data_IF_477702836586
#
_entry.id   IF_477702836586
#
_cell.length_a   1.000
_cell.length_b   1.000
_cell.length_c   1.000
_cell.angle_alpha   90.00
_cell.angle_beta   90.00
_cell.angle_gamma   90.00
#
_symmetry.space_group_name_H-M   'P 1'
#
loop_
_entity.id
_entity.type
_entity.pdbx_description
1 polymer ?
#
# COMPACT_ATOMS: atom_id res chain seq x y z
N UNK A 1 -15.87 -10.73 -0.77
CA UNK A 1 -15.31 -11.08 0.79
C UNK A 1 -16.38 -10.99 1.67
N UNK A 2 -16.27 -11.02 3.02
CA UNK A 2 -17.04 -11.21 3.99
C UNK A 2 -17.14 -9.61 4.16
N UNK A 3 -18.44 -9.15 4.42
CA UNK A 3 -18.74 -7.35 4.50
C UNK A 3 -17.72 -7.03 5.97
N UNK A 4 -17.75 -7.78 7.04
CA UNK A 4 -17.35 -7.25 7.76
C UNK A 4 -15.99 -8.22 8.41
N UNK A 5 -14.95 -7.81 7.10
CA UNK A 5 -13.39 -8.23 7.66
C UNK A 5 -12.50 -7.55 8.27
N UNK A 6 -12.24 -8.00 9.78
CA UNK A 6 -11.58 -7.98 11.09
C UNK A 6 -10.26 -7.74 10.54
N UNK A 7 -9.90 -8.77 10.04
CA UNK A 7 -7.81 -8.87 9.61
C UNK A 7 -7.48 -7.48 8.73
N UNK A 8 -5.94 -7.75 8.47
CA UNK A 8 -5.13 -7.51 8.05
C UNK A 8 -5.22 -7.21 6.48
N UNK A 9 -5.81 -5.51 6.40
CA UNK A 9 -5.81 -5.54 4.97
C UNK A 9 -4.67 -5.26 3.71
N UNK A 10 -4.21 -6.23 2.72
CA UNK A 10 -3.22 -6.06 1.99
C UNK A 10 -3.67 -5.53 0.32
N UNK A 11 -3.46 -4.16 0.18
CA UNK A 11 -3.84 -3.46 -0.32
C UNK A 11 -2.88 -3.76 -1.78
N UNK A 12 -3.18 -4.30 -3.31
CA UNK A 12 -2.59 -4.78 -4.21
C UNK A 12 -2.09 -3.25 -4.32
N UNK A 13 -0.71 -3.59 -5.20
CA UNK A 13 0.28 -2.65 -5.64
C UNK A 13 -0.59 -1.54 -6.34
N UNK A 14 -1.42 -2.19 -7.39
CA UNK A 14 -2.12 -0.66 -8.30
C UNK A 14 -3.18 0.33 -7.42
N UNK A 15 -3.61 -0.26 -6.47
CA UNK A 15 -4.86 0.12 -5.59
C UNK A 15 -3.99 1.16 -4.78
N UNK A 16 -3.32 0.73 -4.28
CA UNK A 16 -1.83 1.38 -3.42
C UNK A 16 -1.62 3.05 -4.52
N UNK A 17 -0.90 2.54 -5.44
CA UNK A 17 0.12 3.11 -6.41
C UNK A 17 -1.34 4.25 -7.19
N UNK A 18 -2.35 4.11 -7.12
CA UNK A 18 -3.41 4.62 -7.60
C UNK A 18 -3.64 5.77 -6.79
N UNK A 19 -3.76 5.62 -5.01
CA UNK A 19 -4.52 6.36 -4.43
C UNK A 19 -6.19 6.01 -4.20
N UNK A 20 -6.62 4.61 -4.91
CA UNK A 20 -7.79 4.52 -4.99
C UNK A 20 -8.98 4.26 -3.31
N UNK A 21 -7.93 4.40 -2.48
CA UNK A 21 -8.31 3.83 -1.10
C UNK A 21 -8.82 5.72 -0.61
N UNK A 22 -7.91 6.42 -0.82
CA UNK A 22 -7.68 7.77 -0.31
C UNK A 22 -8.82 8.47 -1.28
N UNK A 23 -9.18 8.35 -2.63
CA UNK A 23 -10.09 8.59 -3.24
C UNK A 23 -11.55 8.25 -2.59
N UNK A 24 -11.75 6.63 -2.49
CA UNK A 24 -13.04 6.38 -1.83
C UNK A 24 -13.19 7.04 -0.62
N UNK A 25 -12.19 7.07 0.11
CA UNK A 25 -12.63 8.12 1.86
C UNK A 25 -12.53 10.00 1.08
N UNK A 26 -12.16 10.14 0.14
CA UNK A 26 -13.06 11.49 -0.57
C UNK A 26 -13.75 11.66 -0.56
N UNK A 27 -14.87 10.65 -1.16
CA UNK A 27 -15.81 10.30 -1.64
C UNK A 27 -17.24 10.30 -0.65
N UNK A 28 -16.34 9.00 0.18
CA UNK A 28 -17.70 8.97 1.47
C UNK A 28 -17.01 9.09 2.76
N UNK A 29 -17.57 9.94 3.58
CA UNK A 29 -17.40 10.63 4.86
C UNK A 29 -17.01 8.98 5.98
N UNK A 30 -18.03 7.97 5.58
CA UNK A 30 -17.79 6.55 6.37
C UNK A 30 -16.47 6.05 6.27
N UNK A 31 -16.34 6.21 5.04
CA UNK A 31 -14.71 5.27 4.68
C UNK A 31 -13.93 6.29 5.26
N UNK A 32 -14.09 7.01 5.36
CA UNK A 32 -12.93 8.09 6.00
C UNK A 32 -13.33 7.72 7.32
N UNK A 33 -13.96 8.01 7.92
CA UNK A 33 -13.55 7.61 9.47
C UNK A 33 -13.43 6.09 10.03
N UNK A 34 -13.74 5.12 9.20
CA UNK A 34 -13.28 3.63 9.00
C UNK A 34 -11.62 3.52 9.08
N UNK A 35 -11.29 4.22 7.61
CA UNK A 35 -9.75 4.05 7.54
C UNK A 35 -8.90 4.58 8.65
N UNK A 36 -9.50 5.99 9.35
CA UNK A 36 -8.90 6.61 10.33
C UNK A 36 -8.52 6.05 11.70
N UNK A 37 -9.49 4.79 11.55
CA UNK A 37 -9.57 4.00 13.06
C UNK A 37 -8.43 2.67 12.68
N UNK A 38 -8.12 2.95 11.66
CA UNK A 38 -7.25 1.12 11.09
C UNK A 38 -5.40 1.71 11.47
N UNK A 39 -5.16 0.37 11.77
CA UNK A 39 -3.61 0.75 12.45
C UNK A 39 -3.01 -1.07 11.12
N UNK A 40 -3.91 -2.07 10.22
CA UNK A 40 -3.69 -3.04 10.41
C UNK A 40 -3.79 -3.02 8.70
N UNK A 41 -3.14 -1.77 7.81
CA UNK A 41 -3.57 -1.52 6.67
C UNK A 41 -1.91 -2.24 6.12
N UNK A 42 -2.07 -2.62 5.22
CA UNK A 42 -0.45 -2.98 4.09
C UNK A 42 -0.72 -3.06 2.86
N UNK A 43 0.44 -2.34 2.38
CA UNK A 43 0.78 -2.75 0.65
C UNK A 43 2.21 -2.64 0.42
N UNK A 44 2.57 -4.01 -0.76
CA UNK A 44 3.45 -3.96 -1.49
C UNK A 44 3.82 -3.12 -2.14
N UNK A 45 5.29 -2.77 -1.68
CA UNK A 45 6.24 -2.16 -2.27
C UNK A 45 7.69 -2.23 -2.95
N UNK A 46 8.22 -1.69 -3.98
CA UNK A 46 9.61 -1.77 -3.98
C UNK A 46 10.55 -0.84 -4.29
N UNK A 47 11.78 -0.72 -3.45
CA UNK A 47 12.77 0.09 -3.58
C UNK A 47 13.50 -0.48 -4.72
N UNK A 48 13.80 0.22 -6.11
CA UNK A 48 14.64 0.11 -7.12
C UNK A 48 16.32 0.64 -6.78
N UNK A 49 16.66 1.20 -6.07
CA UNK A 49 17.98 1.92 -5.66
C UNK A 49 18.58 1.05 -4.88
N UNK A 50 17.73 0.49 -3.66
CA UNK A 50 18.63 -0.28 -2.65
C UNK A 50 18.13 -2.48 -3.34
N UNK A 51 17.16 -2.69 -4.34
CA UNK A 51 17.18 -3.54 -4.54
C UNK A 51 16.08 -4.43 -3.40
N UNK A 52 15.19 -3.65 -3.05
CA UNK A 52 14.27 -4.25 -1.82
C UNK A 52 13.30 -4.39 -2.10
N UNK A 53 12.05 -5.76 -1.94
CA UNK A 53 11.26 -5.57 -1.72
C UNK A 53 10.63 -5.23 -0.44
N UNK A 54 9.13 -4.44 -0.04
CA UNK A 54 8.84 -3.96 1.37
C UNK A 54 7.02 -4.16 1.37
N UNK A 55 7.27 -4.88 2.23
CA UNK A 55 5.38 -5.04 3.39
C UNK A 55 5.44 -3.67 3.72
N UNK A 56 4.74 -2.88 3.00
CA UNK A 56 4.87 -0.88 4.03
C UNK A 56 3.38 -0.85 5.03
N UNK A 57 3.55 -0.55 6.11
CA UNK A 57 2.64 -0.43 6.64
C UNK A 57 1.62 1.15 6.22
N UNK A 58 0.71 0.63 6.13
CA UNK A 58 -0.09 2.40 5.57
C UNK A 58 -1.11 2.69 6.30
N UNK A 59 -1.67 4.42 6.53
CA UNK A 59 -2.36 4.93 7.57
C UNK A 59 -2.80 5.59 6.71
N UNK A 60 -4.08 6.60 6.97
CA UNK A 60 -4.74 7.32 6.64
C UNK A 60 -4.91 8.56 7.49
N UNK A 61 -4.35 9.25 8.24
CA UNK A 61 -4.24 10.40 8.77
C UNK A 61 -4.74 11.43 8.16
N UNK A 62 -5.53 12.39 8.84
CA UNK A 62 -6.41 12.99 7.88
C UNK A 62 -7.30 12.67 6.77
N UNK A 63 -7.47 11.28 6.38
CA UNK A 63 -7.69 10.84 4.88
C UNK A 63 -6.93 10.63 4.27
N UNK A 64 -5.43 10.79 4.19
CA UNK A 64 -4.47 10.89 3.28
C UNK A 64 -3.60 9.81 3.63
N UNK A 65 -3.45 9.16 2.30
CA UNK A 65 -2.87 7.90 2.20
C UNK A 65 -1.18 8.52 2.45
N UNK A 66 -1.00 7.64 3.36
CA UNK A 66 0.53 7.51 3.99
C UNK A 66 1.13 6.53 4.78
N UNK A 67 2.22 6.10 3.98
CA UNK A 67 3.27 5.72 4.73
C UNK A 67 3.91 5.34 5.98
N UNK A 68 3.62 4.87 7.18
CA UNK A 68 3.42 4.79 8.75
C UNK A 68 4.74 3.96 9.16
N UNK A 69 5.00 3.12 8.05
CA UNK A 69 6.42 2.07 8.47
C UNK A 69 6.48 1.07 7.14
N UNK A 70 7.76 0.13 7.77
CA UNK A 70 7.46 -0.85 7.21
C UNK A 70 7.62 -1.89 7.94
N UNK A 71 6.41 -3.43 7.82
CA UNK A 71 6.65 -4.37 8.45
C UNK A 71 7.44 -5.68 7.95
N UNK A 72 7.61 -5.93 6.82
CA UNK A 72 8.78 -6.60 6.75
C UNK A 72 9.72 -5.96 5.14
N UNK A 73 11.08 -6.81 5.00
CA UNK A 73 11.68 -6.19 3.86
C UNK A 73 12.75 -7.59 3.55
N UNK A 74 12.50 -7.47 2.38
CA UNK A 74 13.47 -8.33 1.58
C UNK A 74 14.46 -8.01 0.36
N UNK A 75 15.51 -8.74 0.13
CA UNK A 75 16.47 -8.33 -0.94
C UNK A 75 16.12 -8.67 -2.07
N UNK A 76 15.58 -8.15 -3.32
CA UNK A 76 15.46 -8.82 -4.35
C UNK A 76 16.46 -9.60 -5.56
N UNK A 77 16.19 -9.83 -6.27
CA UNK A 77 17.15 -10.23 -6.87
C UNK A 77 16.98 -10.01 -8.42
N UNK A 78 18.10 -9.65 -9.27
CA UNK A 78 17.85 -9.23 -10.33
C UNK A 78 16.87 -9.34 -11.22
N UNK A 79 16.54 -10.73 -11.46
CA UNK A 79 15.43 -10.91 -12.74
C UNK A 79 13.92 -10.09 -12.33
N UNK A 80 13.46 -9.64 -11.03
CA UNK A 80 12.54 -8.92 -10.13
C UNK A 80 12.57 -7.86 -10.47
N UNK A 81 13.97 -7.02 -9.97
CA UNK A 81 13.87 -5.72 -10.46
C UNK A 81 13.80 -5.17 -11.70
N UNK A 82 14.37 -6.20 -12.60
CA UNK A 82 14.21 -5.58 -14.63
C UNK A 82 12.47 -5.93 -14.37
N UNK A 83 11.96 -6.38 -14.14
CA UNK A 83 10.74 -6.53 -14.34
C UNK A 83 9.74 -5.00 -13.78
N UNK A 84 10.38 -4.85 -12.66
CA UNK A 84 9.70 -3.23 -12.22
C UNK A 84 10.75 -2.26 -13.16
N UNK A 85 11.70 -2.09 -13.45
CA UNK A 85 12.36 -1.02 -14.17
C UNK A 85 11.84 -1.62 -15.72
N UNK A 86 11.71 -2.01 -16.43
CA UNK A 86 10.90 -1.99 -17.80
C UNK A 86 9.70 -1.23 -17.68
N UNK A 87 8.85 -1.44 -16.99
CA UNK A 87 7.57 -0.50 -16.15
C UNK A 87 8.16 0.60 -15.84
N UNK A 88 8.95 0.98 -15.44
CA UNK A 88 9.34 2.76 -15.05
C UNK A 88 9.97 3.37 -15.97
N UNK A 89 10.30 2.69 -16.74
CA UNK A 89 11.28 3.29 -18.31
C UNK A 89 10.22 3.49 -19.58
N UNK A 90 9.16 3.76 -19.00
CA UNK A 90 8.04 4.18 -20.16
C UNK A 90 7.57 5.51 -19.61
#
# INVERSE_FOLDING_TARGET
AKEQYEGALFLHLTVFGKKWVEQAAKEDASIATWLAGKDNIYALGVNAKEKKGMVLKVGYPEGKQTVTGTAYTADLNNGFINLFNRRLAK
#
